data_IF_593418671897
#
_entry.id   IF_593418671897
#
_cell.length_a   1.000
_cell.length_b   1.000
_cell.length_c   1.000
_cell.angle_alpha   90.00
_cell.angle_beta   90.00
_cell.angle_gamma   90.00
#
_symmetry.space_group_name_H-M   'P 1'
#
loop_
_entity.id
_entity.type
_entity.pdbx_description
1 polymer ?
#
# COMPACT_ATOMS: atom_id res chain seq x y z
N UNK A 1 26.62 27.84 -13.79
CA UNK A 1 27.25 26.89 -14.38
C UNK A 1 26.91 25.91 -13.14
N UNK A 2 27.84 25.50 -12.45
CA UNK A 2 27.32 24.34 -11.66
C UNK A 2 25.81 24.00 -10.85
N UNK A 3 25.14 24.82 -11.01
CA UNK A 3 23.63 24.41 -10.43
C UNK A 3 23.03 24.47 -11.65
N UNK A 4 23.31 24.60 -12.61
CA UNK A 4 22.38 24.55 -13.96
C UNK A 4 22.56 22.86 -14.08
N UNK A 5 24.04 22.19 -14.18
CA UNK A 5 24.52 20.81 -14.64
C UNK A 5 23.78 20.25 -13.15
N UNK A 6 23.79 20.63 -12.07
CA UNK A 6 22.89 19.56 -11.10
C UNK A 6 21.41 19.48 -11.30
N UNK A 7 20.72 20.27 -11.29
CA UNK A 7 19.39 20.56 -11.94
C UNK A 7 19.14 19.34 -13.42
N UNK A 8 19.47 19.92 -14.34
CA UNK A 8 20.01 18.95 -15.60
C UNK A 8 20.00 17.63 -15.09
N UNK A 9 21.41 17.39 -14.47
CA UNK A 9 21.29 15.74 -13.56
C UNK A 9 20.26 15.31 -13.49
N UNK A 10 19.32 16.51 -12.19
CA UNK A 10 18.72 15.62 -11.74
C UNK A 10 17.03 15.27 -12.26
N UNK A 11 17.11 16.24 -13.25
CA UNK A 11 15.72 15.80 -14.23
C UNK A 11 16.02 14.97 -15.11
N UNK A 12 17.24 14.17 -15.58
CA UNK A 12 17.89 13.61 -16.59
C UNK A 12 17.34 12.39 -15.70
N UNK A 13 18.22 12.25 -14.19
CA UNK A 13 17.62 10.78 -13.47
C UNK A 13 15.92 10.04 -13.17
N UNK A 14 15.59 11.76 -12.73
CA UNK A 14 13.85 11.44 -12.90
C UNK A 14 13.41 11.02 -14.56
N UNK A 15 13.23 11.76 -15.25
CA UNK A 15 13.41 11.31 -16.45
C UNK A 15 13.65 9.58 -17.15
N UNK A 16 14.92 9.26 -16.97
CA UNK A 16 15.13 7.93 -16.90
C UNK A 16 14.46 6.90 -16.26
N UNK A 17 14.13 7.12 -15.12
CA UNK A 17 13.33 6.32 -13.89
C UNK A 17 11.89 6.15 -14.17
N UNK A 18 11.28 7.52 -14.71
CA UNK A 18 9.76 6.94 -16.02
C UNK A 18 10.17 6.35 -16.71
N UNK A 19 11.18 6.73 -17.80
CA UNK A 19 11.26 5.43 -18.88
C UNK A 19 11.76 3.82 -17.98
N UNK A 20 12.79 3.69 -17.14
CA UNK A 20 12.34 2.40 -16.18
C UNK A 20 11.33 1.91 -16.42
N UNK A 21 9.63 2.34 -15.79
CA UNK A 21 8.66 2.48 -15.44
C UNK A 21 8.44 1.98 -16.45
N UNK A 22 8.25 2.58 -17.95
CA UNK A 22 7.25 2.25 -18.94
C UNK A 22 7.93 1.18 -20.06
N UNK A 23 9.55 0.95 -19.62
CA UNK A 23 9.89 0.39 -19.87
C UNK A 23 9.81 -1.63 -19.35
N UNK A 24 9.43 -1.57 -18.12
CA UNK A 24 8.88 -2.66 -17.37
C UNK A 24 7.71 -3.07 -17.43
N UNK A 25 6.75 -1.69 -17.91
CA UNK A 25 5.25 -2.28 -18.31
C UNK A 25 5.01 -2.47 -19.72
N UNK A 26 6.95 -2.77 -20.53
CA UNK A 26 6.12 -3.11 -21.84
C UNK A 26 7.09 -4.68 -21.76
N UNK A 27 7.54 -5.21 -21.03
CA UNK A 27 8.30 -6.21 -20.57
C UNK A 27 7.98 -7.09 -19.35
N UNK A 28 7.40 -7.98 -19.95
CA UNK A 28 6.83 -8.58 -18.05
C UNK A 28 7.86 -9.16 -17.55
N UNK A 29 7.92 -8.33 -16.41
CA UNK A 29 8.94 -8.88 -15.79
C UNK A 29 8.07 -10.00 -14.82
N UNK A 30 8.95 -11.37 -14.61
CA UNK A 30 8.90 -12.20 -13.88
C UNK A 30 8.83 -11.80 -12.03
N UNK A 31 8.29 -10.90 -11.48
CA UNK A 31 8.35 -11.02 -10.42
C UNK A 31 8.05 -11.89 -9.66
N UNK A 32 8.36 -12.75 -8.84
CA UNK A 32 7.54 -13.82 -8.14
C UNK A 32 7.05 -13.80 -7.21
N UNK A 33 6.43 -12.62 -6.74
CA UNK A 33 5.80 -12.29 -5.24
C UNK A 33 4.58 -12.74 -5.60
N UNK A 34 3.61 -13.21 -6.09
CA UNK A 34 2.45 -14.10 -5.98
C UNK A 34 2.47 -15.13 -7.00
N UNK A 35 3.95 -15.57 -7.52
CA UNK A 35 3.48 -17.06 -8.36
C UNK A 35 4.23 -18.02 -7.24
N UNK A 36 3.39 -18.40 -6.59
CA UNK A 36 3.89 -20.16 -5.94
C UNK A 36 3.96 -21.07 -7.20
N UNK A 37 4.87 -21.88 -7.15
CA UNK A 37 4.86 -23.17 -7.63
C UNK A 37 4.28 -23.35 -8.96
N UNK A 38 5.26 -23.11 -10.08
CA UNK A 38 4.88 -23.63 -11.30
C UNK A 38 3.41 -23.48 -12.24
N UNK A 39 1.91 -23.18 -11.43
CA UNK A 39 0.63 -23.18 -11.80
C UNK A 39 0.58 -21.97 -11.56
N UNK A 40 0.07 -20.84 -12.27
CA UNK A 40 -0.76 -19.74 -11.94
C UNK A 40 -1.90 -20.30 -11.07
N UNK A 41 -1.90 -20.03 -9.38
CA UNK A 41 -3.15 -19.87 -9.14
C UNK A 41 -3.52 -18.35 -8.32
N UNK A 42 -4.98 -18.52 -8.60
CA UNK A 42 -5.06 -16.78 -8.41
C UNK A 42 -5.04 -16.93 -6.63
N UNK A 43 -4.48 -16.00 -6.22
CA UNK A 43 -4.48 -15.78 -4.36
C UNK A 43 -5.30 -14.92 -4.31
N UNK A 44 -5.92 -14.80 -2.72
CA UNK A 44 -6.96 -14.36 -2.45
C UNK A 44 -6.25 -12.97 -1.50
N UNK A 45 -5.91 -11.80 -2.04
CA UNK A 45 -5.09 -10.76 -1.32
C UNK A 45 -6.19 -10.08 -0.33
N UNK A 46 -5.65 -9.75 0.82
CA UNK A 46 -6.95 -8.87 2.20
C UNK A 46 -5.40 -7.44 1.89
N UNK A 47 -5.71 -6.78 1.84
CA UNK A 47 -5.27 -5.29 2.19
C UNK A 47 -5.55 -4.51 3.24
N UNK A 48 -5.05 -4.64 4.24
CA UNK A 48 -6.02 -3.67 5.35
C UNK A 48 -5.34 -2.54 5.81
N UNK A 49 -6.02 -1.16 5.48
CA UNK A 49 -5.78 0.33 5.73
C UNK A 49 -6.50 0.87 7.00
N UNK A 50 -5.86 1.86 7.70
CA UNK A 50 -6.52 2.55 8.42
C UNK A 50 -7.24 3.54 8.00
N UNK A 51 -7.33 4.30 6.95
CA UNK A 51 -8.20 5.45 6.60
C UNK A 51 -8.53 5.13 5.41
N UNK A 52 -9.83 5.73 4.53
CA UNK A 52 -10.33 6.29 3.68
C UNK A 52 -8.55 7.38 3.00
N UNK A 53 -8.38 6.75 2.00
CA UNK A 53 -7.10 7.59 1.01
C UNK A 53 -5.90 6.97 0.68
N UNK A 54 -5.35 6.27 1.75
CA UNK A 54 -4.59 5.15 2.41
C UNK A 54 -4.11 3.97 0.83
N UNK A 55 -4.71 3.63 0.71
CA UNK A 55 -5.12 2.71 -0.80
C UNK A 55 -4.70 3.54 -1.78
N UNK A 56 -5.16 4.84 -2.17
CA UNK A 56 -4.23 5.58 -2.91
C UNK A 56 -3.19 6.49 -3.16
N UNK A 57 -3.02 6.70 -1.42
CA UNK A 57 -1.44 7.61 -1.60
C UNK A 57 -0.52 6.17 -1.03
N UNK A 58 -0.73 5.29 -0.64
CA UNK A 58 0.53 4.74 -0.73
C UNK A 58 0.74 3.14 -1.04
N UNK A 59 -1.06 2.63 -1.16
CA UNK A 59 -1.10 1.19 -1.72
C UNK A 59 -1.62 1.25 -3.35
N UNK A 60 -1.46 2.39 -4.28
CA UNK A 60 -1.59 2.22 -5.55
C UNK A 60 -0.65 1.41 -6.46
N UNK A 61 0.90 1.25 -6.32
CA UNK A 61 1.69 0.39 -6.79
C UNK A 61 1.02 -1.30 -6.72
N UNK A 62 1.24 -1.69 -5.42
CA UNK A 62 0.78 -2.62 -4.65
C UNK A 62 -0.79 -2.82 -5.44
N UNK A 63 -1.68 -2.39 -5.35
CA UNK A 63 -2.97 -2.45 -6.00
C UNK A 63 -3.10 -3.34 -7.60
N UNK A 64 -2.30 -2.66 -8.10
CA UNK A 64 -2.00 -2.34 -9.59
C UNK A 64 -1.67 -3.48 -10.08
N UNK A 65 -0.90 -3.98 -8.99
CA UNK A 65 -0.12 -5.14 -9.30
C UNK A 65 -0.89 -6.43 -9.09
N UNK A 66 -1.45 -6.33 -8.19
CA UNK A 66 -2.36 -7.63 -7.62
C UNK A 66 -3.62 -7.52 -8.90
N UNK A 67 -4.03 -6.31 -9.09
CA UNK A 67 -5.28 -6.82 -10.28
C UNK A 67 -4.81 -6.68 -11.40
N UNK A 68 -3.41 -6.35 -11.80
CA UNK A 68 -3.52 -6.55 -13.42
C UNK A 68 -3.44 -8.12 -13.52
N UNK A 69 -2.41 -8.79 -12.53
CA UNK A 69 -2.20 -10.29 -12.47
C UNK A 69 -3.21 -11.07 -12.43
N UNK A 70 -4.50 -10.21 -12.24
CA UNK A 70 -5.82 -11.50 -12.54
C UNK A 70 -5.94 -11.96 -10.46
N UNK A 71 -5.39 -11.64 -9.57
CA UNK A 71 -5.75 -12.04 -8.59
C UNK A 71 -6.93 -11.48 -7.78
N UNK A 72 -7.44 -12.07 -6.44
CA UNK A 72 -8.59 -11.44 -6.18
C UNK A 72 -7.73 -10.45 -4.96
N UNK A 73 -8.37 -9.50 -5.16
CA UNK A 73 -8.28 -8.53 -3.95
C UNK A 73 -9.38 -8.09 -3.18
N UNK A 74 -9.47 -7.45 -2.02
CA UNK A 74 -10.32 -7.45 -0.41
C UNK A 74 -9.49 -6.32 0.11
N UNK A 75 -10.26 -4.98 0.03
CA UNK A 75 -9.53 -4.24 0.80
C UNK A 75 -10.45 -3.73 1.78
N UNK A 76 -9.86 -4.17 3.50
CA UNK A 76 -10.76 -3.48 4.32
C UNK A 76 -9.92 -2.22 4.84
N UNK A 77 -10.68 -1.23 5.49
CA UNK A 77 -10.37 -0.03 5.84
C UNK A 77 -11.08 0.05 6.89
N UNK A 78 -10.62 0.20 7.95
CA UNK A 78 -10.64 0.22 10.00
C UNK A 78 -11.53 1.16 10.18
N UNK A 79 -10.98 2.16 9.88
CA UNK A 79 -12.24 3.31 9.78
C UNK A 79 -12.84 4.13 8.66
N UNK A 80 -13.77 5.06 9.13
CA UNK A 80 -14.31 5.60 8.41
C UNK A 80 -13.50 7.21 7.57
N UNK A 81 -12.52 7.53 8.50
CA UNK A 81 -11.88 8.48 8.42
C UNK A 81 -12.29 9.67 8.78
N UNK A 82 -13.54 9.82 10.18
CA UNK A 82 -13.95 10.88 10.56
C UNK A 82 -13.31 11.62 11.85
N UNK A 83 -11.87 11.72 11.66
CA UNK A 83 -11.23 12.77 12.71
C UNK A 83 -12.34 14.09 12.34
N UNK A 84 -12.31 14.39 10.79
CA UNK A 84 -12.71 15.66 10.89
C UNK A 84 -14.28 15.90 10.69
N UNK A 85 -15.38 14.52 10.83
CA UNK A 85 -16.84 15.30 10.84
C UNK A 85 -17.19 14.55 9.48
N UNK A 86 -16.07 13.89 8.61
CA UNK A 86 -16.76 13.82 7.04
C UNK A 86 -16.39 11.89 6.34
N UNK A 87 -16.98 11.23 7.85
CA UNK A 87 -16.23 9.70 7.41
C UNK A 87 -17.35 9.43 6.45
N UNK A 88 -18.26 9.64 6.92
CA UNK A 88 -19.64 9.60 5.19
C UNK A 88 -19.13 9.51 3.93
N UNK A 89 -18.56 10.87 3.81
CA UNK A 89 -18.26 11.65 2.71
C UNK A 89 -17.02 10.46 2.23
N UNK A 90 -16.43 10.53 3.22
CA UNK A 90 -14.53 9.99 2.91
C UNK A 90 -14.62 8.43 2.41
N UNK A 91 -15.98 7.67 3.42
CA UNK A 91 -16.27 6.81 2.63
C UNK A 91 -16.86 6.23 1.63
N UNK A 92 -17.42 7.12 1.03
CA UNK A 92 -18.37 6.81 -0.79
C UNK A 92 -16.85 7.23 -1.53
N UNK A 93 -16.22 8.43 -1.21
CA UNK A 93 -14.67 8.93 -2.20
C UNK A 93 -13.86 7.32 -1.81
N UNK A 94 -13.30 6.45 -0.72
CA UNK A 94 -12.83 5.66 -1.04
C UNK A 94 -13.44 4.29 -1.91
N UNK A 95 -14.45 3.93 -2.26
CA UNK A 95 -15.45 3.29 -3.23
C UNK A 95 -15.06 3.71 -4.33
N UNK A 96 -15.30 5.15 -4.65
CA UNK A 96 -15.30 5.49 -5.91
C UNK A 96 -13.45 5.46 -6.32
N UNK A 97 -12.18 5.71 -5.75
CA UNK A 97 -11.10 5.65 -6.06
C UNK A 97 -11.07 4.13 -6.32
N UNK A 98 -10.77 3.32 -5.37
CA UNK A 98 -11.37 1.67 -5.51
C UNK A 98 -11.73 1.15 -6.75
N UNK A 99 -12.87 1.82 -7.58
CA UNK A 99 -13.16 1.39 -8.78
C UNK A 99 -12.24 1.64 -9.59
N UNK A 100 -11.89 3.28 -9.73
CA UNK A 100 -10.25 3.91 -10.77
C UNK A 100 -9.22 2.96 -10.45
N UNK A 101 -9.16 2.17 -9.21
CA UNK A 101 -8.12 1.07 -9.01
C UNK A 101 -8.28 -0.22 -9.86
N UNK A 102 -9.19 -0.44 -10.26
CA UNK A 102 -10.01 -1.74 -10.70
C UNK A 102 -10.42 -2.54 -9.37
N UNK A 103 -10.74 -2.72 -8.57
CA UNK A 103 -11.03 -3.47 -7.46
C UNK A 103 -12.73 -3.21 -7.14
N UNK A 104 -12.99 -4.71 -7.73
CA UNK A 104 -14.50 -5.11 -7.40
C UNK A 104 -15.11 -4.03 -6.21
N UNK A 105 -16.33 -3.35 -6.02
CA UNK A 105 -16.79 -2.29 -4.85
C UNK A 105 -17.36 -3.47 -4.01
N UNK A 106 -17.87 -4.49 -3.98
CA UNK A 106 -18.27 -5.74 -3.45
C UNK A 106 -16.74 -6.86 -2.58
N UNK A 107 -15.96 -6.00 -2.72
CA UNK A 107 -14.65 -6.21 -2.32
C UNK A 107 -13.69 -4.90 -1.57
N UNK A 108 -14.60 -3.96 -1.35
CA UNK A 108 -13.99 -2.66 -0.30
C UNK A 108 -15.15 -3.00 0.83
N UNK A 109 -14.43 -3.04 2.31
CA UNK A 109 -15.15 -2.67 3.37
C UNK A 109 -14.82 -1.71 4.17
N UNK A 110 -15.13 -0.97 4.72
CA UNK A 110 -15.20 0.12 5.33
C UNK A 110 -16.04 0.11 7.15
N UNK A 111 -14.92 0.02 7.94
CA UNK A 111 -15.61 0.10 9.41
C UNK A 111 -16.17 1.40 10.01
N UNK A 112 -17.24 1.31 10.61
CA UNK A 112 -17.01 2.44 11.63
C UNK A 112 -17.41 1.80 12.97
N UNK A 113 -16.51 1.61 13.89
CA UNK A 113 -16.60 1.04 14.69
C UNK A 113 -16.50 2.16 16.22
N UNK A 114 -16.44 2.06 17.54
CA UNK A 114 -16.54 2.78 17.98
C UNK A 114 -15.17 3.28 18.82
N UNK A 115 -14.35 1.71 18.88
CA UNK A 115 -13.25 1.36 19.21
C UNK A 115 -11.79 1.82 18.46
N UNK A 116 -12.41 2.06 16.48
CA UNK A 116 -11.67 1.98 15.81
C UNK A 116 -11.67 3.66 15.18
N UNK A 117 -11.53 4.50 15.55
CA UNK A 117 -12.11 5.79 15.71
C UNK A 117 -10.60 6.61 14.86
N UNK A 118 -10.67 7.38 13.73
CA UNK A 118 -9.63 8.28 13.52
C UNK A 118 -9.07 9.48 14.27
N UNK A 119 -8.14 9.26 14.19
CA UNK A 119 -7.23 10.59 15.27
C UNK A 119 -6.09 10.16 16.10
N UNK A 120 -5.24 10.72 16.79
CA UNK A 120 -4.26 10.77 16.94
C UNK A 120 -4.15 10.16 18.84
N UNK A 121 -5.51 10.07 19.32
CA UNK A 121 -6.13 10.42 20.44
C UNK A 121 -6.10 9.33 21.63
N UNK A 122 -5.99 7.93 20.51
CA UNK A 122 -6.74 6.69 21.20
C UNK A 122 -5.55 5.91 20.14
N UNK A 123 -4.75 4.65 21.29
CA UNK A 123 -4.15 2.96 20.80
C UNK A 123 -5.38 2.15 20.18
N UNK A 124 -5.66 2.12 18.63
CA UNK A 124 -6.50 0.75 19.08
C UNK A 124 -6.41 -0.48 19.26
N UNK A 125 -7.66 -0.91 19.70
CA UNK A 125 -6.71 -2.46 20.37
C UNK A 125 -6.80 -3.84 19.44
N UNK A 126 -5.39 -3.98 19.74
CA UNK A 126 -4.85 -5.04 18.75
C UNK A 126 -5.68 -6.38 18.79
N UNK A 127 -6.29 -6.45 19.47
CA UNK A 127 -6.89 -7.80 19.92
C UNK A 127 -8.06 -7.82 18.85
N UNK A 128 -8.71 -6.39 19.36
CA UNK A 128 -9.61 -6.68 18.41
C UNK A 128 -9.47 -6.53 16.88
N UNK A 129 -8.59 -5.91 16.42
CA UNK A 129 -8.11 -5.72 14.77
C UNK A 129 -7.72 -7.14 14.55
N UNK A 130 -7.05 -7.94 15.25
CA UNK A 130 -7.06 -8.99 15.13
C UNK A 130 -7.87 -9.91 14.86
N UNK A 131 -9.13 -10.13 15.80
CA UNK A 131 -10.35 -11.00 15.65
C UNK A 131 -11.13 -10.23 13.93
N UNK A 132 -11.08 -9.25 13.92
CA UNK A 132 -11.51 -8.16 12.71
C UNK A 132 -11.59 -9.24 11.54
N UNK A 133 -9.98 -8.95 11.21
CA UNK A 133 -9.01 -9.38 10.21
C UNK A 133 -9.04 -10.88 10.18
N UNK A 134 -9.44 -11.84 11.23
CA UNK A 134 -9.85 -12.71 11.01
C UNK A 134 -10.76 -13.42 10.84
N UNK A 135 -12.07 -12.75 10.84
CA UNK A 135 -13.27 -12.52 10.00
C UNK A 135 -13.42 -12.22 9.25
N UNK A 136 -12.47 -11.52 8.24
CA UNK A 136 -12.42 -11.16 6.92
C UNK A 136 -11.93 -12.05 6.25
N UNK A 137 -10.51 -12.85 6.89
CA UNK A 137 -10.29 -14.11 6.12
C UNK A 137 -10.97 -15.14 5.93
N UNK A 138 -11.63 -15.92 7.26
CA UNK A 138 -12.45 -17.11 6.98
C UNK A 138 -14.00 -17.02 6.02
N UNK A 139 -14.08 -15.36 6.05
CA UNK A 139 -15.31 -15.25 4.95
C UNK A 139 -14.77 -15.20 3.33
N UNK A 140 -13.74 -14.67 3.37
CA UNK A 140 -13.12 -14.62 1.90
C UNK A 140 -12.21 -15.41 1.32
N UNK A 141 -11.66 -16.19 2.37
CA UNK A 141 -10.49 -17.20 1.68
C UNK A 141 -9.22 -16.76 1.59
N UNK A 142 -9.07 -15.70 2.78
CA UNK A 142 -7.87 -15.17 1.86
C UNK A 142 -6.50 -15.95 2.65
N UNK A 143 -5.86 -15.89 1.81
CA UNK A 143 -4.42 -16.43 2.17
C UNK A 143 -3.04 -15.86 1.65
N UNK A 144 -3.42 -14.40 1.55
CA UNK A 144 -2.05 -13.52 1.87
C UNK A 144 -3.12 -11.98 2.48
N UNK A 145 -2.05 -11.47 3.11
CA UNK A 145 -2.52 -10.05 3.95
C UNK A 145 -1.13 -8.99 3.37
N UNK A 146 -1.93 -8.01 2.96
CA UNK A 146 -0.84 -6.69 3.40
C UNK A 146 -1.09 -5.40 4.14
N UNK A 147 -0.43 -5.03 4.64
CA UNK A 147 -0.24 -3.60 5.69
C UNK A 147 0.39 -2.95 5.61
N UNK A 148 0.46 -2.17 6.63
CA UNK A 148 1.71 -1.18 6.78
C UNK A 148 2.61 -2.08 7.75
N UNK A 149 3.98 -1.35 7.72
CA UNK A 149 5.05 -2.26 8.70
C UNK A 149 4.60 -1.04 10.03
N UNK A 150 5.59 -1.89 10.94
CA UNK A 150 5.66 -0.93 12.53
C UNK A 150 6.06 0.67 12.95
N UNK A 151 6.34 1.56 11.10
CA UNK A 151 6.61 2.61 11.28
C UNK A 151 5.27 3.47 11.02
N UNK A 152 4.72 2.81 9.94
CA UNK A 152 3.69 3.00 9.33
C UNK A 152 3.70 4.84 8.33
N UNK A 153 4.20 4.70 7.37
CA UNK A 153 4.88 5.14 6.39
C UNK A 153 5.25 6.65 7.75
N UNK A 154 4.26 7.70 7.86
CA UNK A 154 4.52 8.88 8.29
C UNK A 154 4.93 8.47 10.01
N UNK A 155 4.81 7.39 10.92
CA UNK A 155 4.61 7.50 11.84
C UNK A 155 2.83 7.65 12.70
N UNK A 156 1.85 7.57 11.58
CA UNK A 156 0.62 7.60 12.07
C UNK A 156 0.25 6.38 13.08
N UNK A 157 -0.33 6.53 14.32
CA UNK A 157 -0.62 5.76 14.94
C UNK A 157 -1.49 4.75 15.06
N UNK A 158 -2.33 4.99 13.93
CA UNK A 158 -3.34 4.13 13.41
C UNK A 158 -2.93 3.41 12.63
N UNK A 159 -2.30 3.56 11.52
CA UNK A 159 -1.35 2.59 10.57
C UNK A 159 -0.40 1.65 11.49
N UNK A 160 0.63 2.28 12.36
CA UNK A 160 1.12 1.32 13.72
C UNK A 160 0.16 0.00 13.84
N UNK A 161 -1.11 0.63 14.84
CA UNK A 161 -2.11 -0.54 15.46
C UNK A 161 -2.68 -1.24 14.07
N UNK A 162 -2.79 -1.15 13.12
CA UNK A 162 -3.26 -2.13 11.90
C UNK A 162 -1.74 -2.87 12.00
N UNK A 163 -0.53 -2.50 11.95
CA UNK A 163 0.16 -3.62 11.77
C UNK A 163 0.90 -4.58 12.74
N UNK A 164 0.37 -3.76 14.07
CA UNK A 164 0.46 -4.27 15.21
C UNK A 164 -0.62 -5.86 15.34
N UNK A 165 -2.01 -4.99 15.05
CA UNK A 165 -3.59 -6.00 15.18
C UNK A 165 -2.54 -7.27 14.17
N UNK A 166 -2.32 -6.97 12.98
CA UNK A 166 -2.01 -8.28 11.92
C UNK A 166 -0.68 -8.81 12.43
N UNK A 167 0.17 -8.43 13.23
CA UNK A 167 1.31 -9.05 13.61
C UNK A 167 0.83 -9.83 14.89
N UNK A 168 -0.30 -9.30 15.92
CA UNK A 168 -1.16 -9.96 17.05
C UNK A 168 -1.62 -11.57 16.47
N UNK A 169 -2.47 -11.62 14.93
CA UNK A 169 -3.25 -12.12 14.34
C UNK A 169 -2.31 -13.46 14.26
N UNK A 170 -1.27 -13.22 13.70
CA UNK A 170 -0.06 -14.07 13.07
C UNK A 170 0.18 -15.09 14.56
N UNK A 171 0.72 -14.46 15.44
CA UNK A 171 0.94 -14.91 16.75
C UNK A 171 -0.12 -15.94 17.12
N UNK A 172 -1.41 -15.37 17.32
CA UNK A 172 -2.76 -16.23 17.79
C UNK A 172 -2.81 -17.21 16.42
N UNK A 173 -2.79 -17.26 15.89
CA UNK A 173 -2.81 -18.22 14.52
C UNK A 173 -1.95 -18.45 13.91
N UNK A 174 -0.64 -19.48 14.34
CA UNK A 174 0.66 -19.92 14.00
C UNK A 174 0.75 -21.21 12.62
N UNK A 175 -0.56 -21.80 12.46
CA UNK A 175 -0.94 -22.84 11.91
C UNK A 175 -2.12 -22.51 10.65
N UNK A 176 -2.24 -21.60 10.82
CA UNK A 176 -2.73 -20.59 9.52
C UNK A 176 -1.91 -20.48 8.24
N UNK A 177 -2.22 -21.11 7.24
CA UNK A 177 -1.27 -21.34 6.16
C UNK A 177 -1.33 -19.75 5.48
N UNK A 178 -1.18 -18.53 5.94
CA UNK A 178 -1.52 -17.35 5.99
C UNK A 178 -0.44 -16.06 5.94
N UNK A 179 -0.05 -16.21 4.76
CA UNK A 179 1.16 -14.98 4.31
C UNK A 179 0.95 -13.52 4.65
N UNK A 180 1.72 -13.20 5.22
CA UNK A 180 1.62 -11.72 5.48
C UNK A 180 2.95 -10.75 5.18
N UNK A 181 2.36 -9.53 4.36
CA UNK A 181 3.44 -8.62 3.95
C UNK A 181 3.24 -7.05 4.39
N UNK A 182 4.29 -6.06 4.55
CA UNK A 182 4.15 -5.02 5.18
C UNK A 182 4.85 -4.08 3.87
N UNK A 183 4.67 -2.52 3.90
CA UNK A 183 5.05 -1.39 3.60
C UNK A 183 6.26 -1.23 4.16
N UNK A 184 6.81 -1.46 3.67
CA UNK A 184 8.29 -0.96 4.23
C UNK A 184 8.53 0.99 3.96
N UNK A 185 8.38 1.13 5.15
CA UNK A 185 8.30 2.77 5.38
C UNK A 185 9.67 3.76 5.00
N UNK A 186 9.91 4.77 4.57
CA UNK A 186 11.17 5.10 3.91
C UNK A 186 11.41 6.30 4.29
N UNK A 187 12.42 7.10 4.56
CA UNK A 187 12.85 7.95 4.99
C UNK A 187 12.75 9.48 4.36
N UNK A 188 12.44 10.33 5.21
CA UNK A 188 11.72 11.47 4.61
C UNK A 188 12.70 12.00 3.18
N UNK A 189 13.59 11.69 2.90
CA UNK A 189 14.11 12.09 1.70
C UNK A 189 13.59 11.03 0.77
N UNK A 190 14.21 9.90 0.65
CA UNK A 190 13.73 8.62 0.01
C UNK A 190 12.22 8.73 -0.53
N UNK A 191 11.26 9.43 0.86
CA UNK A 191 9.82 9.22 0.25
C UNK A 191 9.21 10.33 -1.02
N UNK A 192 10.26 11.41 -0.77
CA UNK A 192 9.55 12.61 -1.69
C UNK A 192 11.47 13.09 -3.21
N UNK A 193 11.18 11.76 -3.54
CA UNK A 193 12.77 11.77 -4.81
C UNK A 193 11.53 11.37 -5.53
N UNK A 194 11.00 10.68 -5.71
CA UNK A 194 9.64 10.38 -6.54
C UNK A 194 9.85 9.19 -7.29
N UNK A 195 10.54 8.92 -8.45
CA UNK A 195 10.15 7.79 -9.22
C UNK A 195 12.08 7.02 -9.43
N UNK A 196 12.92 8.16 -8.85
CA UNK A 196 14.37 7.55 -8.29
C UNK A 196 14.61 6.96 -7.47
N UNK A 197 14.03 6.88 -6.52
CA UNK A 197 13.48 6.01 -5.33
C UNK A 197 13.70 4.33 -6.01
N UNK A 198 13.33 4.06 -7.34
CA UNK A 198 13.01 3.04 -8.15
C UNK A 198 14.35 2.45 -7.73
N UNK A 199 15.00 3.22 -7.80
CA UNK A 199 17.16 2.51 -8.29
C UNK A 199 17.61 2.34 -6.82
N UNK A 200 17.06 3.22 -5.78
CA UNK A 200 17.44 2.55 -4.27
C UNK A 200 16.75 1.30 -3.97
N UNK A 201 15.44 1.19 -4.26
CA UNK A 201 14.44 0.28 -3.62
C UNK A 201 15.12 -1.24 -4.67
N UNK A 202 14.97 -1.03 -5.58
CA UNK A 202 15.95 -2.58 -6.39
C UNK A 202 17.43 -2.82 -5.86
N UNK A 203 18.16 -1.47 -5.26
CA UNK A 203 19.89 -1.67 -5.04
C UNK A 203 18.87 -2.48 -3.71
N UNK A 204 18.22 -1.99 -2.55
CA UNK A 204 17.61 -2.16 -1.35
C UNK A 204 17.90 -3.75 -1.49
N UNK A 205 16.37 -4.28 -2.43
CA UNK A 205 16.12 -5.28 -2.21
C UNK A 205 17.39 -6.57 -3.14
N UNK A 206 18.69 -5.47 -3.28
CA UNK A 206 19.39 -6.87 -3.88
C UNK A 206 20.62 -7.46 -2.52
N UNK A 207 20.90 -6.43 -1.99
CA UNK A 207 21.38 -6.19 -0.58
C UNK A 207 21.24 -6.40 0.48
N UNK A 208 19.78 -7.01 0.46
CA UNK A 208 19.15 -7.78 2.03
C UNK A 208 19.19 -9.17 1.27
N UNK A 209 19.40 -9.88 0.84
CA UNK A 209 19.47 -11.21 0.38
C UNK A 209 19.09 -12.69 1.47
N UNK A 210 19.25 -11.75 2.78
CA UNK A 210 18.49 -12.52 3.83
C UNK A 210 17.02 -12.75 3.81
N UNK A 211 16.54 -11.41 3.35
CA UNK A 211 15.27 -10.83 4.00
C UNK A 211 14.20 -11.14 2.52
N UNK A 212 13.13 -11.46 2.88
CA UNK A 212 12.30 -11.83 1.34
C UNK A 212 11.32 -10.43 1.49
N UNK A 213 12.47 -9.83 0.43
CA UNK A 213 11.91 -8.68 -0.03
C UNK A 213 11.25 -8.06 -1.58
N UNK A 214 10.18 -7.44 -2.17
CA UNK A 214 9.59 -7.62 -3.21
C UNK A 214 9.72 -5.95 -3.69
N UNK A 215 10.09 -5.48 -4.68
CA UNK A 215 9.50 -4.56 -5.48
C UNK A 215 8.81 -4.03 -6.43
N UNK A 216 7.75 -4.00 -6.19
CA UNK A 216 6.49 -3.39 -7.10
C UNK A 216 6.30 -2.30 -7.75
N UNK A 217 6.83 -2.08 -9.26
CA UNK A 217 6.50 -0.68 -9.68
C UNK A 217 5.38 -0.60 -9.91
N UNK A 218 5.18 1.14 -10.22
CA UNK A 218 3.51 1.18 -10.63
C UNK A 218 3.56 1.61 -12.03
N UNK A 219 3.35 0.18 -12.53
CA UNK A 219 3.05 0.43 -14.40
C UNK A 219 2.18 1.81 -14.59
N UNK A 220 1.21 2.77 -14.24
CA UNK A 220 0.84 3.07 -14.15
C UNK A 220 0.20 4.63 -13.33
N UNK A 221 1.16 5.20 -13.06
CA UNK A 221 1.20 6.00 -11.98
C UNK A 221 0.10 7.28 -12.08
N UNK A 222 -0.54 7.63 -12.84
CA UNK A 222 -1.58 8.62 -13.08
C UNK A 222 -2.87 7.71 -12.86
N UNK A 223 -2.74 6.43 -12.36
CA UNK A 223 -4.27 5.84 -11.93
C UNK A 223 -3.76 6.19 -10.47
N UNK A 224 -2.91 6.20 -9.84
CA UNK A 224 -2.74 7.08 -8.14
C UNK A 224 -3.45 8.42 -7.97
N UNK A 225 -2.45 9.39 -9.12
CA UNK A 225 -3.27 10.73 -9.41
C UNK A 225 -5.08 10.60 -9.55
N UNK A 226 -5.93 10.00 -10.58
CA UNK A 226 -7.02 9.96 -10.67
C UNK A 226 -7.72 9.12 -9.47
N UNK A 227 -7.04 7.90 -8.39
CA UNK A 227 -7.81 7.63 -7.47
C UNK A 227 -7.59 8.88 -6.36
N UNK A 228 -6.56 9.21 -5.86
CA UNK A 228 -6.58 10.47 -5.09
C UNK A 228 -7.71 11.40 -5.49
N UNK A 229 -7.96 11.67 -6.78
CA UNK A 229 -8.63 12.51 -7.17
C UNK A 229 -10.13 12.45 -6.90
N UNK A 230 -10.46 11.36 -6.14
CA UNK A 230 -11.77 10.78 -6.01
C UNK A 230 -12.20 10.92 -4.45
N UNK A 231 -10.76 10.93 -3.71
CA UNK A 231 -10.76 12.03 -2.30
C UNK A 231 -11.39 13.57 -2.41
N UNK A 232 -12.38 13.64 -2.75
CA UNK A 232 -12.32 15.64 -3.12
C UNK A 232 -12.09 16.22 -1.85
N UNK A 233 -13.07 15.57 -0.67
CA UNK A 233 -12.48 16.16 0.25
C UNK A 233 -11.24 15.81 1.21
N UNK A 234 -10.66 15.67 0.37
CA UNK A 234 -9.15 15.42 0.51
C UNK A 234 -8.16 15.71 -0.33
N UNK A 235 -8.62 16.53 -1.48
CA UNK A 235 -7.92 16.99 -2.46
C UNK A 235 -7.48 18.17 -2.24
N UNK A 236 -6.49 18.12 -1.34
CA UNK A 236 -5.92 19.89 -1.13
C UNK A 236 -4.34 19.79 -1.43
N UNK A 237 -3.87 20.76 -1.60
CA UNK A 237 -2.85 21.66 -2.40
C UNK A 237 -1.53 20.02 -2.09
N UNK A 238 -1.42 20.03 -0.66
CA UNK A 238 0.21 19.33 0.14
C UNK A 238 -0.11 17.81 -0.61
N UNK A 239 -1.27 17.21 -0.95
CA UNK A 239 -1.49 15.89 -1.32
C UNK A 239 -1.55 15.94 -2.87
N UNK A 240 -1.78 16.70 -3.67
CA UNK A 240 -1.41 16.94 -4.88
C UNK A 240 0.14 16.80 -4.89
N UNK A 241 0.63 17.47 -4.32
CA UNK A 241 2.54 17.43 -4.47
C UNK A 241 3.14 16.11 -3.33
N UNK A 242 2.31 15.31 -3.14
CA UNK A 242 2.46 14.01 -2.06
C UNK A 242 2.77 13.24 -3.41
N UNK A 243 1.26 13.14 -4.27
CA UNK A 243 0.96 12.06 -5.13
C UNK A 243 2.23 12.35 -6.47
N UNK A 244 2.61 13.23 -7.00
CA UNK A 244 3.37 13.87 -8.04
C UNK A 244 4.96 13.79 -7.32
N UNK A 245 5.39 13.51 -6.01
CA UNK A 245 6.42 13.72 -5.65
C UNK A 245 6.86 12.46 -4.82
N UNK A 246 5.82 11.24 -4.13
CA UNK A 246 5.88 10.16 -3.32
C UNK A 246 6.58 9.52 -3.92
N UNK A 247 7.66 8.70 -3.63
CA UNK A 247 8.19 7.41 -4.30
C UNK A 247 7.24 6.32 -4.08
N UNK A 248 6.17 6.46 -2.86
CA UNK A 248 5.36 5.59 -2.99
C UNK A 248 3.63 5.53 -3.92
N UNK A 249 4.07 6.56 -4.85
CA UNK A 249 2.89 6.65 -6.42
C UNK A 249 3.66 5.91 -7.26
N UNK A 250 5.05 5.18 -7.21
CA UNK A 250 5.82 5.23 -8.28
C UNK A 250 6.47 3.26 -7.56
N UNK A 251 6.40 3.06 -6.76
CA UNK A 251 7.23 1.88 -6.23
C UNK A 251 6.60 1.58 -4.87
N UNK A 252 6.02 0.19 -4.21
CA UNK A 252 6.14 -0.44 -3.18
C UNK A 252 7.14 -1.35 -2.55
N UNK A 253 7.70 -1.07 -2.09
CA UNK A 253 9.07 -2.33 -0.92
C UNK A 253 8.05 -2.89 -0.14
N UNK A 254 7.75 -4.28 -0.33
CA UNK A 254 7.09 -4.94 0.54
C UNK A 254 8.17 -6.26 0.68
N UNK A 255 8.10 -5.95 2.89
CA UNK A 255 8.73 -7.06 2.84
C UNK A 255 7.82 -8.21 4.00
N UNK A 256 8.13 -9.64 3.85
CA UNK A 256 7.27 -10.65 4.70
C UNK A 256 7.31 -10.00 6.09
N UNK A 257 6.23 -10.43 6.62
CA UNK A 257 6.14 -10.62 8.31
C UNK A 257 6.76 -11.54 8.85
N UNK A 258 7.54 -12.00 9.46
CA UNK A 258 8.11 -12.73 10.27
C UNK A 258 7.21 -13.35 11.48
N UNK A 259 6.61 -14.78 11.86
CA UNK A 259 6.29 -14.99 12.98
C UNK A 259 7.34 -15.20 13.74
N UNK A 260 7.60 -14.17 14.78
CA UNK A 260 8.42 -14.17 16.03
C UNK A 260 7.37 -14.78 17.31
#
# INVERSE_FOLDING_TARGET
MAWVLIVASLVVLWVASLCKILYTSSSPSRNSFLTTGGAFQKRNVLLVVAHPDDESMFFSPTISYITSRGHNLHILCLSIGDADGKGNIRKEELYQACAILKVPLQQVKTLDHPELQDGFGRVWNHTLLAKIIEGEINSHGIDLIITFDGYGVSGHCNHRDVHYGVRKLLRDTPQGNIEAWELVSTNILRKYIGPVDIWFSILDAMQHSGEVMHCLLNEHPQKSFLAMAQHSSQWVWFRKLFVAFSSYTYANMLRRIECM
#
